data_IF_113641171883
#
_entry.id   IF_113641171883
#
_cell.length_a   1.000
_cell.length_b   1.000
_cell.length_c   1.000
_cell.angle_alpha   90.00
_cell.angle_beta   90.00
_cell.angle_gamma   90.00
#
_symmetry.space_group_name_H-M   'P 1'
#
loop_
_entity.id
_entity.type
_entity.pdbx_description
1 polymer ?
#
# COMPACT_ATOMS: atom_id res chain seq x y z
N UNK A 1 5.37 -7.01 -11.61
CA UNK A 1 5.37 -7.48 -10.74
C UNK A 1 4.76 -8.60 -11.05
N UNK A 2 5.21 -10.11 -10.84
CA UNK A 2 4.09 -11.70 -10.42
C UNK A 2 2.90 -11.04 -9.69
N UNK A 3 1.76 -11.48 -10.26
CA UNK A 3 0.40 -11.45 -9.26
C UNK A 3 0.17 -12.66 -8.45
N UNK A 4 1.55 -12.92 -7.92
CA UNK A 4 1.74 -14.32 -6.86
C UNK A 4 0.98 -13.13 -5.72
N UNK A 5 0.13 -14.32 -4.60
CA UNK A 5 0.03 -13.91 -3.31
C UNK A 5 1.06 -13.12 -2.23
N UNK A 6 2.41 -13.97 -2.06
CA UNK A 6 3.35 -13.75 -1.39
C UNK A 6 4.01 -12.75 -2.20
N UNK A 7 4.37 -12.24 -3.31
CA UNK A 7 5.25 -11.54 -4.43
C UNK A 7 3.82 -10.02 -3.57
N UNK A 8 3.01 -9.94 -3.76
CA UNK A 8 2.16 -8.57 -3.61
C UNK A 8 1.77 -8.36 -2.10
N UNK A 9 1.75 -9.52 -1.05
CA UNK A 9 2.42 -8.85 0.27
C UNK A 9 3.11 -8.51 0.50
N UNK A 10 4.37 -8.78 -0.17
CA UNK A 10 5.59 -8.35 -0.09
C UNK A 10 5.74 -6.79 0.23
N UNK A 11 5.32 -6.36 -1.22
CA UNK A 11 5.43 -5.11 -1.96
C UNK A 11 3.65 -4.14 -0.80
N UNK A 12 3.46 -4.90 -0.64
CA UNK A 12 2.50 -3.96 0.03
C UNK A 12 2.41 -4.09 1.86
N UNK A 13 3.60 -4.28 2.28
CA UNK A 13 4.16 -4.22 3.20
C UNK A 13 5.13 -3.86 3.53
N UNK A 14 6.27 -3.77 2.66
CA UNK A 14 7.65 -3.17 2.44
C UNK A 14 7.78 -1.99 1.85
N UNK A 15 6.63 -1.76 0.86
CA UNK A 15 6.36 -0.33 -0.29
C UNK A 15 7.44 -0.82 -1.27
N UNK A 16 7.92 -1.80 -1.85
CA UNK A 16 8.66 -1.73 -2.80
C UNK A 16 8.25 -3.03 -3.69
N UNK A 17 8.46 -2.93 -5.04
CA UNK A 17 8.50 -3.91 -6.12
C UNK A 17 9.47 -5.06 -5.77
N UNK A 18 9.01 -5.97 -5.56
CA UNK A 18 9.79 -7.41 -5.33
C UNK A 18 10.59 -7.97 -7.01
N UNK A 19 11.33 -8.55 -6.97
CA UNK A 19 11.99 -8.81 -8.01
C UNK A 19 11.69 -10.32 -8.42
N UNK A 20 12.02 -10.90 -9.80
CA UNK A 20 11.38 -11.76 -10.41
C UNK A 20 12.27 -13.12 -9.66
N UNK A 21 13.34 -12.63 -9.20
CA UNK A 21 13.96 -13.52 -8.09
C UNK A 21 13.42 -14.11 -7.04
N UNK A 22 13.05 -12.98 -6.50
CA UNK A 22 12.20 -13.34 -5.11
C UNK A 22 11.09 -13.82 -5.28
N UNK A 23 10.47 -13.20 -6.50
CA UNK A 23 9.48 -14.45 -6.94
C UNK A 23 9.49 -16.26 -7.42
N UNK A 24 10.55 -15.88 -7.68
CA UNK A 24 11.43 -17.50 -7.94
C UNK A 24 11.04 -18.10 -6.40
N UNK A 25 12.09 -17.42 -5.80
CA UNK A 25 12.61 -18.19 -4.28
C UNK A 25 11.17 -18.79 -3.64
N UNK A 26 10.13 -17.67 -3.68
CA UNK A 26 9.08 -17.86 -3.41
C UNK A 26 8.00 -19.71 -3.72
N UNK A 27 8.23 -19.57 -5.52
CA UNK A 27 8.02 -20.73 -5.89
C UNK A 27 8.87 -22.14 -5.47
N UNK A 28 10.23 -21.76 -5.40
CA UNK A 28 10.54 -22.88 -4.86
C UNK A 28 10.12 -23.31 -3.16
N UNK A 29 9.66 -22.72 -2.52
CA UNK A 29 8.97 -23.03 -1.07
C UNK A 29 10.23 -23.09 -0.39
N UNK A 30 11.22 -22.30 -0.19
CA UNK A 30 12.26 -21.97 1.00
C UNK A 30 11.50 -21.40 1.90
N UNK A 31 11.27 -21.82 3.03
CA UNK A 31 10.42 -21.08 3.90
C UNK A 31 10.77 -19.91 4.31
N UNK A 32 12.61 -20.24 5.43
CA UNK A 32 13.74 -19.43 5.63
C UNK A 32 14.22 -18.00 4.84
N UNK A 33 13.84 -18.37 3.30
CA UNK A 33 14.47 -17.55 2.22
C UNK A 33 13.04 -16.42 1.78
N UNK A 34 12.00 -16.89 2.57
CA UNK A 34 10.73 -15.80 2.41
C UNK A 34 10.55 -15.28 3.37
N UNK A 35 11.13 -15.58 4.31
CA UNK A 35 11.12 -14.40 5.86
C UNK A 35 11.41 -13.49 5.79
N UNK A 36 10.63 -12.53 6.65
CA UNK A 36 11.06 -11.18 6.22
C UNK A 36 11.72 -10.66 7.80
N UNK A 37 12.33 -11.06 8.49
CA UNK A 37 12.88 -10.93 9.55
C UNK A 37 13.38 -9.96 9.99
N UNK A 38 12.90 -8.98 11.01
CA UNK A 38 13.57 -7.35 11.02
C UNK A 38 13.75 -6.56 10.19
N UNK A 39 12.92 -7.21 8.87
CA UNK A 39 12.85 -5.95 7.58
C UNK A 39 12.03 -5.08 8.20
N UNK A 40 12.30 -4.20 7.35
CA UNK A 40 11.74 -2.74 7.51
C UNK A 40 10.01 -2.89 6.60
N UNK A 41 9.26 -2.81 7.59
CA UNK A 41 7.89 -2.56 6.95
C UNK A 41 6.92 -1.80 7.92
N UNK A 42 5.69 -1.45 7.00
CA UNK A 42 4.72 -0.79 7.65
C UNK A 42 4.23 -1.32 9.20
N UNK A 43 4.41 -2.94 9.32
CA UNK A 43 4.43 -3.58 10.09
C UNK A 43 5.21 -3.64 11.62
N UNK A 44 6.43 -3.39 11.41
CA UNK A 44 7.50 -3.04 11.75
C UNK A 44 7.48 -1.98 12.65
N UNK A 45 7.52 -0.83 11.73
CA UNK A 45 7.39 0.76 12.09
C UNK A 45 6.42 1.09 12.91
N UNK A 46 4.67 0.70 12.18
CA UNK A 46 3.30 0.38 13.19
C UNK A 46 4.38 -0.59 14.64
N UNK A 47 4.47 -1.41 14.88
CA UNK A 47 4.71 -2.02 15.93
C UNK A 47 5.82 -1.51 16.38
N UNK A 48 6.61 -0.64 16.62
CA UNK A 48 7.62 0.21 16.95
C UNK A 48 7.19 1.43 17.56
N UNK A 49 5.91 2.42 16.61
CA UNK A 49 5.62 3.21 17.15
C UNK A 49 4.27 3.49 17.47
N UNK A 50 3.42 2.13 18.38
CA UNK A 50 2.11 2.12 18.58
C UNK A 50 2.63 2.65 20.10
N UNK A 51 0.92 3.15 20.59
CA UNK A 51 0.87 3.48 22.40
C UNK A 51 0.37 2.63 22.81
N UNK A 52 1.76 2.33 24.11
CA UNK A 52 1.32 1.95 24.97
C UNK A 52 1.77 -0.07 24.94
N UNK A 53 0.51 -1.23 25.01
CA UNK A 53 1.05 -2.32 24.78
C UNK A 53 -0.20 -2.76 23.80
N UNK A 54 -0.63 -1.73 22.81
CA UNK A 54 -2.04 -2.34 21.72
C UNK A 54 -0.90 -3.40 21.54
N UNK A 55 -1.63 -4.32 20.94
CA UNK A 55 -1.44 -5.53 19.59
C UNK A 55 -0.87 -5.43 18.51
N UNK A 56 -0.33 -6.21 17.76
CA UNK A 56 -0.85 -6.24 16.52
C UNK A 56 -1.31 -7.82 15.88
N UNK A 57 -2.44 -7.96 15.75
CA UNK A 57 -3.37 -8.90 15.38
C UNK A 57 -3.67 -9.11 14.29
N UNK A 58 -3.52 -11.31 14.25
CA UNK A 58 -3.64 -11.94 12.52
C UNK A 58 -4.83 -13.04 12.72
N UNK A 59 -5.33 -12.92 11.80
CA UNK A 59 -6.24 -14.52 11.66
C UNK A 59 -6.20 -14.56 9.94
N UNK A 60 -5.49 -15.44 9.50
CA UNK A 60 -5.52 -15.95 8.22
C UNK A 60 -4.68 -16.83 7.44
N UNK A 61 -4.61 -17.17 6.45
CA UNK A 61 -3.40 -18.08 5.42
C UNK A 61 -2.40 -18.40 6.58
N UNK A 62 -1.11 -19.40 6.84
CA UNK A 62 0.56 -20.19 7.47
C UNK A 62 0.95 -18.86 6.84
N UNK A 63 0.68 -18.65 5.55
CA UNK A 63 2.44 -17.65 4.75
C UNK A 63 2.57 -16.30 5.66
N UNK A 64 0.97 -15.43 6.17
CA UNK A 64 1.93 -14.29 6.66
C UNK A 64 2.52 -14.68 8.07
N UNK A 65 2.36 -15.55 9.27
CA UNK A 65 3.58 -16.05 9.93
C UNK A 65 4.44 -16.66 9.71
N UNK A 66 4.84 -17.33 8.64
CA UNK A 66 5.72 -17.38 7.71
C UNK A 66 6.85 -16.36 7.57
N UNK A 67 6.25 -15.29 6.72
CA UNK A 67 6.57 -14.18 6.34
C UNK A 67 7.17 -13.15 7.83
N UNK A 68 6.33 -13.50 8.31
CA UNK A 68 6.47 -12.70 9.81
C UNK A 68 6.21 -13.35 11.12
N UNK A 69 7.07 -14.27 11.65
CA UNK A 69 6.81 -14.63 12.58
C UNK A 69 6.89 -14.20 14.11
N UNK A 70 7.51 -12.44 14.14
CA UNK A 70 7.46 -12.06 15.75
C UNK A 70 6.73 -10.69 15.74
N UNK A 71 6.03 -10.85 14.57
CA UNK A 71 5.53 -9.34 14.40
C UNK A 71 3.61 -9.37 15.24
N UNK A 72 3.59 -10.55 15.31
CA UNK A 72 1.64 -10.70 15.29
C UNK A 72 1.87 -11.05 17.24
N UNK A 73 1.36 -10.00 17.92
CA UNK A 73 1.29 -10.75 19.08
C UNK A 73 0.61 -11.53 19.61
N UNK A 74 -0.73 -11.70 18.69
CA UNK A 74 -2.29 -12.37 18.88
C UNK A 74 -2.46 -12.72 17.52
N UNK A 75 -2.56 -14.21 17.16
CA UNK A 75 -2.96 -14.65 16.02
C UNK A 75 -3.47 -16.06 15.76
N UNK A 76 -3.63 -16.59 15.01
CA UNK A 76 -4.22 -17.60 14.56
C UNK A 76 -4.03 -18.17 13.12
N UNK A 77 -3.58 -19.21 12.48
CA UNK A 77 -3.39 -19.07 11.08
C UNK A 77 -3.91 -20.52 10.46
N UNK A 78 -4.37 -20.94 9.47
CA UNK A 78 -5.39 -22.02 8.70
C UNK A 78 -3.91 -22.39 7.46
N UNK A 79 -3.93 -23.95 7.17
CA UNK A 79 -3.49 -24.05 6.24
C UNK A 79 -3.95 -23.56 4.59
N UNK A 80 -3.57 -23.30 3.62
CA UNK A 80 -3.93 -22.97 2.57
C UNK A 80 -4.15 -24.33 1.48
N UNK A 81 -3.56 -25.22 2.00
CA UNK A 81 -3.27 -26.36 1.33
C UNK A 81 -4.40 -27.80 1.30
N UNK A 82 -4.87 -27.44 2.82
CA UNK A 82 -5.80 -28.44 3.51
C UNK A 82 -6.97 -27.80 3.93
N UNK A 83 -7.89 -27.54 2.91
CA UNK A 83 -9.23 -27.17 3.71
C UNK A 83 -10.07 -27.70 2.77
N UNK A 84 -10.61 -29.37 3.84
CA UNK A 84 -12.17 -29.91 3.34
C UNK A 84 -13.30 -28.50 3.46
N UNK A 85 -14.11 -28.22 1.80
CA UNK A 85 -15.08 -27.17 2.00
C UNK A 85 -14.68 -25.54 1.59
N UNK A 86 -14.80 -25.39 0.57
CA UNK A 86 -13.71 -24.26 0.09
C UNK A 86 -15.03 -22.87 0.44
N UNK A 87 -16.15 -23.23 0.68
CA UNK A 87 -17.24 -22.56 1.41
C UNK A 87 -16.96 -21.77 2.84
N UNK A 88 -16.78 -22.93 3.39
CA UNK A 88 -16.83 -22.76 4.69
C UNK A 88 -15.17 -22.10 5.14
N UNK A 89 -13.91 -21.89 4.49
CA UNK A 89 -12.42 -21.62 4.36
C UNK A 89 -12.09 -20.23 5.43
N UNK A 90 -12.80 -19.53 5.16
CA UNK A 90 -13.11 -17.77 5.92
C UNK A 90 -13.86 -17.98 7.27
N UNK A 91 -14.23 -19.11 7.50
CA UNK A 91 -14.90 -19.09 8.95
C UNK A 91 -13.64 -18.97 10.19
N UNK A 92 -12.62 -19.99 9.34
CA UNK A 92 -11.06 -19.39 10.11
C UNK A 92 -10.85 -18.28 10.55
N UNK A 93 -11.44 -17.24 9.63
CA UNK A 93 -11.16 -15.79 9.93
C UNK A 93 -11.71 -15.33 10.77
N UNK A 94 -13.46 -15.67 10.31
CA UNK A 94 -14.48 -14.39 10.50
C UNK A 94 -15.12 -14.87 12.01
N UNK A 95 -14.69 -15.89 12.58
CA UNK A 95 -14.92 -16.41 13.96
C UNK A 95 -14.32 -15.48 14.64
N UNK A 96 -13.19 -15.20 14.86
CA UNK A 96 -12.52 -14.32 15.65
C UNK A 96 -13.13 -12.70 15.74
N UNK A 97 -13.90 -12.37 14.58
CA UNK A 97 -14.16 -11.23 14.05
C UNK A 97 -15.00 -10.27 15.18
N UNK A 98 -16.20 -11.01 16.03
CA UNK A 98 -16.59 -10.21 16.98
C UNK A 98 -16.14 -9.80 18.28
N UNK A 99 -15.38 -10.79 18.34
CA UNK A 99 -14.31 -10.57 19.36
C UNK A 99 -13.20 -9.74 19.48
N UNK A 100 -12.62 -9.22 18.20
CA UNK A 100 -11.48 -8.38 18.20
C UNK A 100 -12.42 -7.17 17.84
N UNK A 101 -13.44 -7.43 17.05
CA UNK A 101 -14.13 -5.84 16.99
C UNK A 101 -14.87 -5.19 18.36
N UNK A 102 -14.73 -5.95 19.69
CA UNK A 102 -15.50 -5.56 20.65
C UNK A 102 -14.06 -4.88 21.63
N UNK A 103 -12.77 -5.00 21.55
CA UNK A 103 -11.36 -4.80 21.80
C UNK A 103 -10.90 -3.36 21.47
N UNK A 104 -10.69 -2.77 22.36
CA UNK A 104 -9.25 -1.64 22.27
C UNK A 104 -8.11 -2.23 22.52
N UNK A 105 -7.72 -3.39 22.62
CA UNK A 105 -6.26 -3.77 22.96
C UNK A 105 -5.13 -4.22 21.71
N UNK A 106 -5.61 -3.43 20.38
CA UNK A 106 -4.75 -3.68 18.94
C UNK A 106 -5.01 -2.21 18.51
N UNK A 107 -3.58 -2.26 17.62
CA UNK A 107 -3.39 -1.16 17.21
C UNK A 107 -3.21 -1.59 15.93
N UNK A 108 -3.43 -2.91 15.49
CA UNK A 108 -3.37 -3.42 13.69
C UNK A 108 -4.14 -4.16 13.98
N UNK A 109 -5.50 -4.96 13.20
CA UNK A 109 -5.82 -6.23 12.89
C UNK A 109 -5.54 -6.43 11.28
N UNK A 110 -4.91 -7.78 11.37
CA UNK A 110 -4.93 -7.77 9.87
C UNK A 110 -5.60 -9.01 9.59
N UNK A 111 -6.33 -8.86 8.92
CA UNK A 111 -7.41 -10.40 8.24
C UNK A 111 -7.19 -10.53 6.77
N UNK A 112 -6.89 -11.81 6.37
CA UNK A 112 -6.95 -12.50 5.37
C UNK A 112 -7.36 -13.65 4.86
N UNK A 113 -8.48 -13.65 3.89
CA UNK A 113 -9.25 -13.72 3.52
C UNK A 113 -8.97 -14.67 2.31
N UNK A 114 -9.20 -15.89 2.18
CA UNK A 114 -8.79 -17.26 0.75
C UNK A 114 -9.67 -17.49 -0.22
N UNK A 115 -11.07 -17.37 0.34
CA UNK A 115 -11.91 -18.06 -0.64
C UNK A 115 -12.75 -17.80 -1.99
N UNK A 116 -12.18 -16.38 -1.57
CA UNK A 116 -12.58 -15.99 -3.31
C UNK A 116 -11.47 -16.31 -4.06
N UNK A 117 -10.06 -16.24 -4.43
CA UNK A 117 -9.18 -17.02 -4.66
C UNK A 117 -9.59 -18.30 -5.14
N UNK A 118 -9.49 -18.99 -3.90
CA UNK A 118 -10.06 -20.40 -4.31
C UNK A 118 -11.28 -20.82 -5.07
N UNK A 119 -12.10 -20.18 -5.33
CA UNK A 119 -13.11 -20.35 -5.84
C UNK A 119 -12.95 -19.99 -7.19
N UNK A 120 -12.01 -18.98 -7.30
CA UNK A 120 -11.51 -18.48 -8.89
C UNK A 120 -10.70 -19.74 -9.67
N UNK A 121 -9.83 -20.22 -8.75
CA UNK A 121 -9.47 -20.81 -9.29
C UNK A 121 -10.23 -22.67 -9.57
N UNK A 122 -11.12 -22.96 -9.03
CA UNK A 122 -11.98 -24.02 -9.45
C UNK A 122 -12.85 -23.88 -10.55
N UNK A 123 -13.19 -22.72 -10.65
CA UNK A 123 -14.42 -22.52 -11.84
C UNK A 123 -14.31 -21.20 -12.32
N UNK A 124 -13.45 -20.07 -12.08
CA UNK A 124 -13.35 -19.17 -13.03
C UNK A 124 -14.26 -18.22 -11.94
N UNK A 125 -13.98 -16.79 -11.91
CA UNK A 125 -14.58 -15.30 -11.03
C UNK A 125 -16.11 -15.51 -11.88
N UNK A 126 -16.79 -16.30 -12.77
CA UNK A 126 -17.85 -15.94 -13.25
C UNK A 126 -18.86 -17.58 -12.71
N UNK A 127 -17.83 -17.99 -11.63
CA UNK A 127 -18.42 -19.37 -11.19
C UNK A 127 -19.86 -19.48 -10.80
N UNK A 128 -20.67 -20.35 -10.59
CA UNK A 128 -21.85 -20.32 -9.53
C UNK A 128 -21.28 -20.10 -8.15
N UNK A 129 -20.36 -20.58 -7.90
CA UNK A 129 -20.13 -19.87 -6.29
C UNK A 129 -19.43 -18.67 -5.91
N UNK A 130 -19.09 -18.05 -6.82
CA UNK A 130 -18.43 -16.99 -6.66
C UNK A 130 -19.38 -16.01 -6.30
N UNK A 131 -20.68 -15.81 -6.70
CA UNK A 131 -21.67 -14.94 -6.23
C UNK A 131 -22.08 -15.04 -4.45
N UNK A 132 -21.91 -16.43 -4.31
CA UNK A 132 -22.31 -16.57 -2.53
C UNK A 132 -21.28 -16.25 -1.61
N UNK A 133 -19.83 -16.51 -2.61
CA UNK A 133 -18.54 -15.81 -1.69
C UNK A 133 -19.01 -14.07 -1.43
N UNK A 134 -19.19 -14.16 -2.46
CA UNK A 134 -19.33 -11.97 -2.84
C UNK A 134 -19.76 -11.48 -1.22
N UNK A 135 -20.83 -12.27 -1.28
CA UNK A 135 -22.05 -12.00 -0.49
C UNK A 135 -21.23 -11.90 1.27
N UNK A 136 -20.54 -13.32 1.93
CA UNK A 136 -20.00 -13.63 2.80
C UNK A 136 -19.20 -12.66 2.72
N UNK A 137 -17.58 -12.25 2.37
CA UNK A 137 -17.18 -11.31 2.35
C UNK A 137 -18.12 -9.99 2.53
N UNK A 138 -18.93 -9.55 1.62
CA UNK A 138 -20.04 -8.16 2.17
C UNK A 138 -20.21 -7.96 3.67
N UNK A 139 -20.98 -9.39 3.95
CA UNK A 139 -21.40 -9.61 5.29
C UNK A 139 -20.34 -9.14 6.34
N UNK A 140 -19.38 -9.55 5.89
CA UNK A 140 -18.12 -9.27 7.10
C UNK A 140 -17.49 -7.58 6.42
N UNK A 141 -17.41 -7.32 5.57
CA UNK A 141 -17.16 -5.70 5.27
C UNK A 141 -18.52 -5.29 6.15
N UNK A 142 -19.78 -5.35 6.11
CA UNK A 142 -20.99 -4.75 6.52
C UNK A 142 -20.76 -4.47 7.92
N UNK A 143 -20.03 -5.99 8.79
CA UNK A 143 -20.28 -6.17 10.08
C UNK A 143 -19.14 -4.63 10.68
N UNK A 144 -17.53 -5.13 10.26
CA UNK A 144 -16.72 -4.29 10.26
C UNK A 144 -17.00 -2.20 10.38
N UNK A 145 -17.63 -1.96 9.06
CA UNK A 145 -18.29 -0.83 8.53
C UNK A 145 -19.47 -0.13 9.70
N UNK A 146 -20.29 -1.57 10.36
CA UNK A 146 -21.65 -0.76 11.62
C UNK A 146 -20.81 -0.38 12.53
N UNK A 147 -19.64 -1.25 12.74
CA UNK A 147 -18.72 -1.16 14.05
C UNK A 147 -18.09 -0.08 14.11
N UNK A 148 -16.86 0.27 13.02
CA UNK A 148 -16.73 1.64 12.84
C UNK A 148 -17.80 2.95 12.74
N UNK A 149 -18.98 3.14 12.80
CA UNK A 149 -19.99 3.81 12.86
C UNK A 149 -20.21 3.95 14.56
N UNK A 150 -20.33 2.96 14.97
CA UNK A 150 -21.26 2.64 16.14
C UNK A 150 -20.53 2.78 17.37
N UNK A 151 -19.46 2.46 17.23
CA UNK A 151 -18.75 1.96 18.66
C UNK A 151 -17.50 2.62 18.93
N UNK A 152 -17.46 3.96 19.88
CA UNK A 152 -16.49 5.19 20.19
C UNK A 152 -15.30 4.69 20.15
N UNK A 153 -14.78 3.44 20.90
CA UNK A 153 -13.67 2.98 20.49
C UNK A 153 -12.74 2.53 19.17
N UNK A 154 -14.03 3.01 17.70
CA UNK A 154 -13.43 2.61 17.01
C UNK A 154 -13.73 3.79 16.08
N UNK A 155 -13.85 4.46 16.26
CA UNK A 155 -14.45 6.22 15.75
C UNK A 155 -12.62 6.35 15.16
N UNK A 156 -11.48 6.29 15.99
CA UNK A 156 -10.26 6.92 15.18
C UNK A 156 -9.67 5.49 14.02
N UNK A 157 -10.18 4.72 13.79
CA UNK A 157 -9.86 3.08 13.25
C UNK A 157 -10.14 3.55 11.53
N UNK A 158 -9.34 3.05 10.91
CA UNK A 158 -9.14 3.35 9.04
C UNK A 158 -9.16 0.97 9.04
N UNK A 159 -10.27 0.98 8.18
CA UNK A 159 -10.37 -0.02 7.73
C UNK A 159 -10.00 0.31 6.24
N UNK A 160 -9.18 -0.72 5.58
CA UNK A 160 -8.54 -0.95 4.48
C UNK A 160 -9.04 -1.79 3.91
N UNK A 161 -9.41 -2.15 2.98
CA UNK A 161 -9.73 -3.04 1.97
C UNK A 161 -9.33 -3.21 0.55
N UNK A 162 -8.41 -4.32 0.47
CA UNK A 162 -7.52 -4.24 -0.62
C UNK A 162 -7.75 -6.23 -1.16
N UNK A 163 -7.54 -6.11 -2.46
CA UNK A 163 -7.23 -7.20 -3.10
C UNK A 163 -5.57 -7.05 -3.05
N UNK A 164 -4.54 -8.09 -3.51
CA UNK A 164 -3.51 -8.19 -3.59
C UNK A 164 -3.24 -8.57 -5.17
N UNK A 165 -4.23 -9.33 -6.02
CA UNK A 165 -4.64 -9.19 -7.23
C UNK A 165 -5.54 -9.68 -7.54
N UNK A 166 -5.87 -9.40 -8.88
CA UNK A 166 -6.97 -10.09 -9.39
C UNK A 166 -7.03 -11.67 -10.16
N UNK A 167 -7.91 -11.89 -11.09
CA UNK A 167 -7.79 -13.32 -12.10
C UNK A 167 -8.30 -13.18 -12.89
N UNK A 168 -7.86 -13.80 -13.60
CA UNK A 168 -8.37 -14.03 -14.99
C UNK A 168 -9.45 -14.97 -15.39
N UNK A 169 -10.46 -15.06 -16.13
CA UNK A 169 -11.53 -15.64 -16.38
C UNK A 169 -11.40 -17.14 -16.56
N UNK A 170 -10.35 -17.68 -16.24
CA UNK A 170 -9.90 -19.39 -16.51
C UNK A 170 -9.77 -19.35 -15.11
N UNK A 171 -9.50 -18.44 -14.04
CA UNK A 171 -9.23 -18.57 -12.41
C UNK A 171 -8.01 -18.55 -12.70
N UNK A 172 -7.02 -18.58 -12.97
CA UNK A 172 -5.34 -18.44 -12.92
C UNK A 172 -4.98 -16.62 -12.80
N UNK A 173 -3.83 -16.50 -12.06
CA UNK A 173 -3.07 -15.42 -11.93
C UNK A 173 -1.61 -15.84 -11.58
N UNK A 174 -0.61 -14.62 -11.93
CA UNK A 174 0.88 -15.05 -11.82
C UNK A 174 1.28 -13.99 -12.57
N UNK A 175 0.10 -13.68 -13.59
CA UNK A 175 1.00 -13.27 -14.92
C UNK A 175 0.67 -11.57 -14.74
N UNK A 176 0.23 -10.52 -15.73
CA UNK A 176 0.30 -8.96 -16.08
C UNK A 176 -0.86 -8.77 -17.02
N UNK A 177 -2.01 -9.34 -17.07
CA UNK A 177 -2.70 -8.95 -17.83
C UNK A 177 -3.92 -8.34 -16.43
N UNK A 178 -4.70 -6.90 -17.56
CA UNK A 178 -5.15 -6.02 -16.90
C UNK A 178 -6.18 -6.50 -15.67
N UNK A 179 -6.73 -7.80 -15.92
CA UNK A 179 -7.85 -8.14 -15.10
C UNK A 179 -6.72 -9.17 -13.60
N UNK A 180 -5.39 -9.66 -13.60
CA UNK A 180 -4.57 -9.95 -13.12
C UNK A 180 -4.34 -8.55 -12.05
N UNK A 181 -3.72 -7.50 -12.37
CA UNK A 181 -3.32 -6.90 -11.82
C UNK A 181 -4.33 -5.60 -11.37
N UNK A 182 -5.62 -5.26 -11.72
CA UNK A 182 -6.56 -4.52 -11.34
C UNK A 182 -6.98 -5.52 -10.55
N UNK A 183 -6.85 -5.22 -8.78
CA UNK A 183 -7.32 -5.31 -7.09
C UNK A 183 -7.59 -4.53 -6.82
N UNK A 184 -8.88 -4.37 -6.59
CA UNK A 184 -9.47 -3.35 -5.61
C UNK A 184 -8.91 -3.12 -4.42
N UNK A 185 -8.81 -1.49 -4.25
CA UNK A 185 -8.78 -0.74 -2.88
C UNK A 185 -9.62 0.00 -2.71
N UNK A 186 -10.15 -0.03 -1.19
CA UNK A 186 -10.97 1.06 -0.25
C UNK A 186 -10.52 1.97 0.83
N UNK A 187 -10.32 2.88 1.32
CA UNK A 187 -9.90 3.08 2.00
C UNK A 187 -11.61 4.10 3.45
N UNK A 188 -11.71 3.53 4.27
CA UNK A 188 -12.20 3.77 4.90
C UNK A 188 -12.77 3.99 6.55
N UNK A 189 -13.24 4.97 7.49
CA UNK A 189 -12.87 5.61 8.50
C UNK A 189 -14.06 6.28 8.83
N UNK A 190 -14.57 6.13 9.91
CA UNK A 190 -15.23 7.70 10.16
C UNK A 190 -14.83 8.99 9.78
N UNK A 191 -13.38 9.13 10.41
CA UNK A 191 -12.70 10.53 10.13
C UNK A 191 -12.11 10.91 8.48
N UNK A 192 -12.63 10.08 7.54
CA UNK A 192 -13.11 10.21 6.10
C UNK A 192 -13.68 10.34 5.65
N UNK A 193 -14.86 11.29 6.36
CA UNK A 193 -16.42 11.37 6.20
C UNK A 193 -16.36 12.72 6.21
N UNK A 194 -16.57 13.18 4.88
CA UNK A 194 -16.66 15.27 4.26
C UNK A 194 -15.39 15.37 3.84
N UNK A 195 -13.65 14.35 4.43
CA UNK A 195 -12.66 15.21 3.11
C UNK A 195 -12.65 14.94 1.88
N UNK A 196 -13.61 14.22 1.38
CA UNK A 196 -13.06 14.28 0.05
C UNK A 196 -14.57 15.34 -0.91
N UNK A 197 -14.50 15.99 -1.25
CA UNK A 197 -15.22 16.58 -2.02
C UNK A 197 -16.13 16.02 -3.38
N UNK A 198 -15.45 14.92 -4.04
CA UNK A 198 -15.61 14.18 -5.19
C UNK A 198 -16.63 13.00 -4.55
N UNK A 199 -17.96 13.42 -4.64
CA UNK A 199 -19.27 12.00 -5.27
C UNK A 199 -18.88 11.31 -6.11
N UNK A 200 -18.54 10.16 -6.46
CA UNK A 200 -18.32 8.73 -7.44
C UNK A 200 -19.74 8.10 -7.18
N UNK A 201 -20.30 8.03 -8.29
CA UNK A 201 -21.45 7.05 -8.75
C UNK A 201 -20.66 5.42 -8.21
N UNK A 202 -21.73 4.37 -7.86
CA UNK A 202 -21.29 3.22 -7.10
C UNK A 202 -23.18 2.41 -7.00
N UNK A 203 -22.45 0.99 -7.55
CA UNK A 203 -20.91 0.76 -8.46
C UNK A 203 -21.09 1.29 -9.94
N UNK A 204 -20.16 1.14 -10.64
CA UNK A 204 -20.31 1.58 -11.92
C UNK A 204 -20.03 0.58 -12.25
N UNK A 205 -20.60 0.62 -14.01
CA UNK A 205 -20.34 -0.82 -14.73
C UNK A 205 -19.00 -1.02 -15.32
N UNK A 206 -19.30 -2.45 -15.73
CA UNK A 206 -17.96 -3.27 -15.50
C UNK A 206 -17.04 -2.65 -17.29
N UNK A 207 -15.95 -2.27 -16.67
CA UNK A 207 -14.72 -1.46 -17.75
C UNK A 207 -14.20 -2.62 -17.98
N UNK A 208 -14.16 -2.72 -19.79
CA UNK A 208 -13.42 -3.72 -20.46
C UNK A 208 -11.45 -4.08 -20.09
N UNK A 209 -11.09 -2.78 -19.92
CA UNK A 209 -9.78 -2.71 -19.18
C UNK A 209 -9.34 -2.58 -17.87
N UNK A 210 -10.97 -3.01 -16.65
CA UNK A 210 -10.71 -3.06 -15.39
C UNK A 210 -9.98 -2.01 -14.87
N UNK A 211 -10.44 -0.18 -15.61
CA UNK A 211 -10.22 0.95 -15.03
C UNK A 211 -11.62 1.63 -14.71
N UNK A 212 -12.15 2.08 -13.60
CA UNK A 212 -13.08 2.37 -12.87
C UNK A 212 -13.26 3.65 -12.10
N UNK A 213 -11.92 3.74 -11.06
CA UNK A 213 -11.89 5.26 -9.77
C UNK A 213 -10.35 5.33 -10.60
N UNK A 214 -10.04 5.91 -9.77
CA UNK A 214 -8.56 5.84 -10.00
C UNK A 214 -7.07 4.77 -9.49
N UNK A 215 -6.54 5.06 -10.34
CA UNK A 215 -5.35 3.82 -10.24
C UNK A 215 -4.32 4.22 -9.44
N UNK A 216 -3.92 3.71 -8.24
CA UNK A 216 -2.59 4.23 -7.49
C UNK A 216 -1.87 2.50 -7.44
N UNK A 217 -0.42 2.60 -7.04
CA UNK A 217 0.33 1.35 -7.02
C UNK A 217 0.23 0.87 -6.19
N UNK A 218 0.20 -0.31 -5.35
CA UNK A 218 -0.09 -1.10 -4.27
C UNK A 218 0.87 -0.68 -3.39
N UNK A 219 2.41 -0.33 -3.79
CA UNK A 219 3.59 0.31 -3.29
C UNK A 219 3.16 1.73 -2.56
N UNK A 220 2.13 2.04 -2.90
CA UNK A 220 1.63 3.47 -2.65
C UNK A 220 0.78 3.81 -1.22
N UNK A 221 0.48 2.38 -0.90
CA UNK A 221 -0.04 2.42 0.16
C UNK A 221 0.60 2.10 1.90
N UNK A 222 1.68 2.28 1.72
CA UNK A 222 2.70 2.08 2.33
C UNK A 222 3.08 3.46 2.82
N UNK A 223 3.13 4.45 2.20
CA UNK A 223 3.93 5.63 2.93
C UNK A 223 1.83 6.69 3.21
N UNK A 224 1.12 6.21 2.94
CA UNK A 224 -0.34 6.41 2.61
C UNK A 224 -0.52 5.68 4.37
N UNK A 225 -0.33 4.48 4.81
CA UNK A 225 -0.71 4.13 6.00
C UNK A 225 0.15 4.65 7.10
N UNK A 226 1.71 5.39 6.52
CA UNK A 226 2.94 6.00 7.56
C UNK A 226 2.12 7.40 8.06
N UNK A 227 1.22 8.48 6.48
CA UNK A 227 0.89 9.45 7.10
C UNK A 227 -0.40 9.49 7.86
N UNK A 228 -1.22 8.37 7.64
CA UNK A 228 -2.53 8.59 8.08
C UNK A 228 -2.91 8.07 9.56
N UNK A 229 -1.95 7.00 9.66
CA UNK A 229 -1.56 6.60 11.40
C UNK A 229 -0.67 6.71 11.70
N UNK A 230 0.28 7.49 11.58
CA UNK A 230 1.19 8.62 12.44
C UNK A 230 2.68 7.43 12.77
N UNK A 231 3.16 7.09 11.87
CA UNK A 231 4.48 5.92 11.99
C UNK A 231 5.40 6.16 10.76
N UNK A 232 6.69 6.63 10.70
CA UNK A 232 7.41 6.79 10.19
C UNK A 232 7.62 5.67 8.56
N UNK A 233 7.49 6.40 7.79
CA UNK A 233 7.63 4.93 6.14
C UNK A 233 9.06 4.58 6.44
N UNK A 234 8.70 3.31 5.63
CA UNK A 234 10.24 2.74 5.61
C UNK A 234 10.96 2.90 4.82
N UNK A 235 12.32 2.97 5.31
CA UNK A 235 13.09 3.34 4.36
C UNK A 235 13.38 2.90 2.81
N UNK A 236 13.27 2.23 3.07
CA UNK A 236 13.57 1.15 1.57
C UNK A 236 12.28 1.52 0.60
N UNK A 237 10.96 1.96 1.22
CA UNK A 237 9.75 1.87 0.29
C UNK A 237 10.14 3.03 -1.14
N UNK A 238 9.48 2.75 -2.32
CA UNK A 238 9.60 3.04 -3.25
C UNK A 238 7.54 4.25 -3.65
N UNK A 239 6.83 4.04 -3.06
CA UNK A 239 5.61 4.55 -3.22
C UNK A 239 5.68 5.87 -2.74
N UNK A 240 4.57 6.32 -3.39
CA UNK A 240 4.02 8.01 -2.71
C UNK A 240 3.01 7.85 -2.60
N UNK A 241 2.36 8.89 -1.40
CA UNK A 241 1.31 9.07 -0.62
C UNK A 241 0.44 9.33 -1.93
N UNK A 242 -1.02 8.58 -1.38
CA UNK A 242 -1.86 8.57 -2.41
C UNK A 242 -2.90 10.03 -2.44
N UNK A 243 -2.92 10.73 -3.91
CA UNK A 243 -3.24 11.96 -3.55
C UNK A 243 -4.88 12.22 -2.89
N UNK A 244 -5.35 11.34 -3.19
CA UNK A 244 -6.96 11.53 -2.61
C UNK A 244 -6.90 11.25 -1.18
N UNK A 245 -5.88 10.46 -0.18
CA UNK A 245 -5.64 10.90 1.23
C UNK A 245 -5.82 11.88 1.59
N UNK A 246 -5.29 12.88 0.95
CA UNK A 246 -4.43 14.23 1.10
C UNK A 246 -5.24 15.10 2.56
N UNK A 247 -6.52 15.02 2.15
CA UNK A 247 -7.59 16.19 2.82
C UNK A 247 -7.74 15.00 4.24
N UNK A 248 -7.26 14.44 4.41
CA UNK A 248 -7.05 13.38 5.49
C UNK A 248 -6.35 13.88 6.51
N UNK A 249 -4.69 14.26 6.00
CA UNK A 249 -3.80 14.47 6.94
C UNK A 249 -3.83 16.09 7.28
N UNK A 250 -4.94 16.52 7.61
CA UNK A 250 -5.11 17.99 8.37
C UNK A 250 -5.12 19.13 7.27
N UNK A 251 -4.72 20.20 7.67
CA UNK A 251 -4.63 21.77 7.20
C UNK A 251 -3.36 21.21 6.08
N UNK A 252 -3.59 22.04 5.36
CA UNK A 252 -2.44 22.27 3.86
C UNK A 252 -0.76 22.45 4.68
N UNK A 253 -0.56 22.64 5.51
CA UNK A 253 0.76 22.97 5.96
C UNK A 253 1.62 21.19 6.46
N UNK A 254 0.14 21.08 7.18
CA UNK A 254 0.48 19.17 7.55
C UNK A 254 0.78 18.26 6.32
N UNK A 255 0.09 18.44 5.48
CA UNK A 255 -0.06 17.83 4.11
C UNK A 255 1.27 18.00 3.20
N UNK A 256 1.41 19.43 3.35
CA UNK A 256 3.14 19.36 2.69
C UNK A 256 3.99 18.68 3.97
N UNK A 257 4.37 18.96 4.90
CA UNK A 257 5.28 18.39 5.82
C UNK A 257 5.34 16.95 5.58
N UNK A 258 4.55 16.33 5.56
CA UNK A 258 4.58 14.68 5.49
C UNK A 258 4.91 14.26 3.72
N UNK A 259 4.41 14.87 2.49
CA UNK A 259 4.82 15.13 1.26
C UNK A 259 6.23 15.45 1.37
N UNK A 260 6.57 16.08 1.68
CA UNK A 260 7.93 16.41 1.66
C UNK A 260 8.92 15.41 2.65
N UNK A 261 8.77 14.78 3.42
CA UNK A 261 8.73 13.60 4.39
C UNK A 261 9.24 12.01 3.29
N UNK A 262 8.04 12.21 2.88
CA UNK A 262 7.97 11.26 1.67
C UNK A 262 9.02 11.44 0.40
N UNK A 263 8.99 12.67 -0.09
CA UNK A 263 10.31 12.96 -0.88
C UNK A 263 11.50 12.66 -0.39
N UNK A 264 11.71 13.07 0.49
CA UNK A 264 12.85 12.77 1.45
C UNK A 264 13.54 11.38 1.69
N UNK A 265 12.84 10.41 2.16
CA UNK A 265 12.91 9.20 1.96
C UNK A 265 13.10 8.12 0.90
N UNK A 266 12.19 8.51 -0.55
CA UNK A 266 12.33 8.05 -1.65
C UNK A 266 13.82 9.10 -2.12
N UNK A 267 13.87 10.17 -1.69
CA UNK A 267 15.38 10.52 -2.40
C UNK A 267 16.66 9.69 -1.46
N UNK A 268 16.60 9.47 -0.54
CA UNK A 268 17.49 8.66 0.57
C UNK A 268 17.46 7.26 -0.06
N UNK A 269 16.44 6.39 -0.27
CA UNK A 269 16.23 5.03 -1.02
C UNK A 269 17.18 5.06 -2.27
N UNK A 270 16.90 6.10 -3.45
CA UNK A 270 17.07 6.15 -4.53
C UNK A 270 18.90 5.80 -4.50
N UNK A 271 19.11 7.03 -3.83
CA UNK A 271 20.82 7.59 -3.21
C UNK A 271 21.29 6.12 -2.63
N UNK A 272 20.61 5.42 -1.93
CA UNK A 272 21.39 3.94 -1.61
C UNK A 272 21.21 3.62 -2.78
N UNK A 273 20.23 2.57 -3.61
CA UNK A 273 20.13 1.90 -4.62
C UNK A 273 21.87 2.82 -5.88
N UNK A 274 21.68 3.65 -5.78
CA UNK A 274 22.85 4.46 -6.81
C UNK A 274 24.19 3.95 -6.55
N UNK A 275 24.38 4.18 -4.84
CA UNK A 275 26.00 3.94 -4.73
C UNK A 275 26.23 2.00 -5.28
N UNK A 276 24.84 1.17 -4.70
CA UNK A 276 24.98 -0.49 -4.92
C UNK A 276 25.97 -0.37 -6.41
N UNK A 277 24.62 0.32 -7.62
CA UNK A 277 24.90 0.37 -8.63
C UNK A 277 26.38 1.34 -9.14
N UNK A 278 26.88 2.38 -8.49
CA UNK A 278 28.29 2.83 -9.05
C UNK A 278 28.85 2.15 -8.50
N UNK A 279 29.16 1.17 -7.64
CA UNK A 279 30.42 0.19 -6.66
C UNK A 279 30.47 -0.79 -8.07
N UNK A 280 29.54 -1.08 -9.16
CA UNK A 280 29.82 -1.46 -10.13
C UNK A 280 30.13 -1.16 -12.00
N UNK A 281 29.81 0.13 -11.84
CA UNK A 281 30.21 1.15 -12.92
C UNK A 281 30.42 2.45 -12.44
N UNK A 282 31.10 2.96 -13.70
CA UNK A 282 31.66 3.69 -13.56
C UNK A 282 30.59 5.42 -14.06
N UNK A 283 29.45 5.38 -13.40
CA UNK A 283 28.64 6.46 -14.00
C UNK A 283 28.93 8.03 -13.26
N UNK A 284 29.69 8.87 -14.02
CA UNK A 284 29.97 10.19 -13.25
C UNK A 284 28.98 10.85 -13.01
N UNK A 285 28.48 11.37 -12.20
CA UNK A 285 27.42 12.62 -11.36
C UNK A 285 27.97 13.64 -12.13
N UNK A 286 27.08 14.28 -13.47
CA UNK A 286 27.60 15.59 -14.26
C UNK A 286 27.28 16.54 -13.25
N UNK A 287 27.27 17.40 -12.62
CA UNK A 287 27.53 18.57 -12.04
C UNK A 287 26.96 19.55 -13.12
N UNK A 288 25.37 19.19 -13.59
CA UNK A 288 24.42 19.90 -14.47
C UNK A 288 23.74 20.53 -13.35
N UNK A 289 23.20 21.88 -13.99
CA UNK A 289 22.89 22.74 -13.18
C UNK A 289 20.60 22.40 -13.26
N UNK A 290 20.40 22.04 -11.98
CA UNK A 290 18.93 21.48 -11.58
C UNK A 290 17.67 22.28 -12.07
N UNK A 291 18.19 22.16 -13.39
CA UNK A 291 16.47 22.80 -14.31
C UNK A 291 16.57 22.11 -15.40
N UNK A 292 17.08 20.91 -15.87
CA UNK A 292 17.05 20.41 -16.85
C UNK A 292 16.85 18.67 -16.11
N UNK A 293 16.38 18.06 -15.40
CA UNK A 293 16.14 16.28 -15.58
C UNK A 293 16.18 15.78 -16.47
N UNK A 294 15.46 16.48 -17.57
CA UNK A 294 15.60 15.48 -18.77
C UNK A 294 17.01 15.17 -19.79
N UNK A 295 18.25 15.83 -18.75
CA UNK A 295 19.37 15.49 -19.79
C UNK A 295 19.97 14.05 -19.08
N UNK A 296 19.68 13.89 -17.97
CA UNK A 296 20.31 12.45 -17.56
C UNK A 296 20.08 10.83 -18.41
N UNK A 297 20.86 10.21 -18.62
CA UNK A 297 20.93 9.46 -19.15
C UNK A 297 20.35 7.93 -19.07
N UNK A 298 20.08 8.01 -17.70
CA UNK A 298 19.27 6.61 -16.93
C UNK A 298 18.20 7.52 -16.26
N UNK A 299 16.97 6.44 -16.16
CA UNK A 299 16.02 6.81 -15.29
C UNK A 299 16.26 7.24 -14.16
N UNK A 300 17.20 6.53 -13.02
CA UNK A 300 17.36 6.18 -12.11
C UNK A 300 17.93 7.45 -12.00
N UNK A 301 18.80 8.36 -12.69
CA UNK A 301 19.37 9.58 -12.56
C UNK A 301 18.44 10.75 -12.58
N UNK A 302 17.59 10.60 -14.08
CA UNK A 302 16.78 11.25 -14.04
C UNK A 302 15.51 11.12 -12.60
N UNK A 303 14.79 10.31 -11.82
CA UNK A 303 14.37 10.64 -11.29
C UNK A 303 14.97 11.10 -9.94
N UNK A 304 16.38 10.79 -9.51
CA UNK A 304 16.97 11.18 -8.15
C UNK A 304 17.23 12.79 -8.16
N UNK A 305 17.45 13.61 -9.74
CA UNK A 305 17.24 14.89 -10.00
C UNK A 305 16.80 15.09 -9.89
N UNK A 306 15.31 14.70 -9.98
CA UNK A 306 13.49 15.36 -9.64
C UNK A 306 13.08 15.83 -8.17
N UNK A 307 13.68 14.17 -7.57
CA UNK A 307 13.65 14.87 -6.00
C UNK A 307 14.40 15.57 -5.50
N UNK A 308 15.74 15.85 -6.09
CA UNK A 308 16.66 16.58 -5.85
C UNK A 308 16.16 18.13 -5.95
N UNK A 309 15.36 18.51 -6.91
CA UNK A 309 14.42 19.79 -7.21
C UNK A 309 14.00 19.66 -6.42
N UNK A 310 12.84 18.83 -5.35
CA UNK A 310 12.03 18.99 -4.47
C UNK A 310 12.73 19.26 -3.02
N UNK A 311 13.67 18.60 -2.61
CA UNK A 311 14.55 19.39 -1.03
C UNK A 311 15.06 20.56 -1.65
N UNK A 312 15.52 21.61 -2.49
CA UNK A 312 16.05 22.14 -2.79
C UNK A 312 15.28 22.98 -2.86
N UNK A 313 13.60 22.77 -3.36
CA UNK A 313 12.18 24.02 -3.40
C UNK A 313 11.96 23.96 -1.79
N UNK A 314 12.04 22.78 -1.22
CA UNK A 314 11.12 22.93 0.13
C UNK A 314 12.78 23.96 1.54
N UNK A 315 13.96 23.64 1.24
CA UNK A 315 15.00 24.54 1.77
C UNK A 315 14.45 25.97 1.40
N UNK A 316 14.22 26.13 -0.04
CA UNK A 316 13.86 27.52 -0.47
C UNK A 316 12.81 28.23 0.76
N UNK A 317 11.37 27.35 0.34
CA UNK A 317 10.29 27.57 1.33
C UNK A 317 10.35 27.36 2.95
N UNK A 318 11.57 26.96 3.41
CA UNK A 318 11.75 27.36 5.18
C UNK A 318 12.55 27.82 5.44
N UNK A 319 13.57 29.01 4.26
CA UNK A 319 14.62 29.84 4.60
C UNK A 319 13.86 31.25 4.21
N UNK A 320 12.46 31.23 3.12
CA UNK A 320 12.10 32.80 3.20
C UNK A 320 10.90 31.83 2.69
N UNK A 321 9.55 31.79 3.70
CA UNK A 321 8.26 31.23 3.40
C UNK A 321 7.90 32.51 2.73
N UNK A 322 7.21 32.13 1.77
CA UNK A 322 6.49 32.76 0.48
C UNK A 322 5.58 32.43 -0.44
N UNK A 323 4.25 32.81 -0.63
CA UNK A 323 3.15 32.02 -1.71
C UNK A 323 4.04 31.63 -2.83
N UNK A 324 5.21 32.08 -3.48
CA UNK A 324 5.80 31.73 -4.77
C UNK A 324 6.54 30.25 -4.68
N UNK A 325 7.29 30.26 -3.10
CA UNK A 325 8.41 29.25 -2.84
C UNK A 325 7.35 27.64 -2.72
N UNK A 326 6.21 28.36 -1.97
CA UNK A 326 5.55 27.51 -1.67
C UNK A 326 4.51 26.75 -3.19
N UNK A 327 4.18 27.11 -4.06
CA UNK A 327 4.10 27.22 -5.49
C UNK A 327 4.86 26.13 -6.31
N UNK A 328 6.25 26.65 -6.21
CA UNK A 328 7.47 26.38 -6.83
C UNK A 328 7.69 24.73 -5.98
N UNK A 329 7.50 24.69 -4.58
CA UNK A 329 7.75 23.18 -3.99
C UNK A 329 6.47 22.58 -4.47
N UNK A 330 5.32 22.63 -4.47
CA UNK A 330 4.11 22.14 -5.06
C UNK A 330 4.41 21.61 -6.50
N UNK A 331 4.81 21.98 -7.10
CA UNK A 331 4.92 22.20 -8.80
C UNK A 331 6.35 21.03 -9.13
N UNK A 332 7.38 21.53 -7.87
CA UNK A 332 8.48 20.49 -8.05
C UNK A 332 7.95 18.76 -7.46
N UNK A 333 6.97 18.62 -6.35
CA UNK A 333 6.40 17.63 -6.04
C UNK A 333 5.53 17.20 -7.20
N UNK A 334 5.15 18.04 -8.00
CA UNK A 334 4.13 17.16 -9.39
C UNK A 334 5.13 16.53 -9.90
N UNK A 335 5.78 17.06 -10.17
CA UNK A 335 6.67 17.05 -11.41
C UNK A 335 7.82 16.10 -11.11
N UNK A 336 7.98 15.53 -9.91
CA UNK A 336 8.95 14.59 -9.44
C UNK A 336 8.27 12.77 -9.46
N UNK A 337 7.17 13.38 -9.19
CA UNK A 337 5.87 12.04 -9.14
C UNK A 337 5.63 11.73 -10.22
N UNK A 338 5.58 12.72 -11.44
CA UNK A 338 4.63 12.36 -12.82
C UNK A 338 6.12 11.88 -13.53
N UNK A 339 7.11 12.35 -13.85
CA UNK A 339 8.14 12.25 -14.54
C UNK A 339 9.14 10.86 -13.96
N UNK A 340 8.58 10.45 -12.90
CA UNK A 340 9.32 9.61 -12.69
C UNK A 340 9.21 7.77 -13.19
N UNK A 341 8.09 8.31 -14.09
CA UNK A 341 7.51 6.99 -15.05
C UNK A 341 6.68 6.16 -14.19
N UNK A 342 6.85 5.68 -12.73
CA UNK A 342 6.12 5.17 -12.17
C UNK A 342 4.85 5.88 -11.39
N UNK A 343 4.53 7.17 -11.41
CA UNK A 343 3.86 7.76 -10.47
C UNK A 343 2.89 8.86 -11.15
N UNK A 344 1.71 8.87 -11.17
CA UNK A 344 0.74 9.54 -11.60
C UNK A 344 -0.10 10.27 -10.33
N UNK A 345 -0.11 11.86 -10.48
CA UNK A 345 -0.36 12.32 -9.21
C UNK A 345 -1.09 13.42 -9.77
N UNK A 346 -2.53 13.76 -9.32
CA UNK A 346 -3.31 15.15 -9.41
C UNK A 346 -3.15 15.74 -8.54
N UNK A 347 -2.07 16.92 -7.80
CA UNK A 347 -1.45 17.49 -6.37
C UNK A 347 -2.61 19.21 -6.84
N UNK A 348 -3.64 19.20 -8.03
CA UNK A 348 -4.26 20.42 -8.22
C UNK A 348 -4.93 21.09 -6.95
N UNK A 349 -5.27 20.48 -6.14
CA UNK A 349 -6.40 20.97 -5.45
C UNK A 349 -6.30 20.99 -3.48
N UNK A 350 -4.88 20.82 -3.16
CA UNK A 350 -4.91 20.68 -1.70
C UNK A 350 -3.99 21.49 -0.74
N UNK A 351 -4.01 22.62 -2.23
CA UNK A 351 -2.96 24.14 -1.30
C UNK A 351 -3.56 25.26 -1.52
N UNK A 352 -4.62 25.95 -0.72
CA UNK A 352 -5.01 27.35 -1.29
C UNK A 352 -3.98 28.23 -1.56
#
# INVERSE_FOLDING_TARGET
MPTLTVSRIKALTQGSSQSFLDAWLNVANSPEAMRLDGEDTWLSRLKASRRGTKKIVFYGIEMWVDLYPDIFDRKEDFSSFHVPGLTNIDTNVTRHLPDELARDDWAALVLHYLGLDCIAHMGGPRSAHMRPKQLEMDSVVESIYRTLETEAHMEGTLLVLLGDHGMTAQGNHGGRLPEELAAATVFISPRLQGTTSIRRDSPLATAQDYLYYSTVNQIDIVPSLSGLLGFPIPERNAGVFIPELLPALGDGDAAAEFLVENARQLRHALGSSMQHLDSNSNLSRQDGSYTDCEEYGSELGRAMCLWDVVVEAEKNWQIAPSAEAREILKSSIYKACVKSNYLRCPLLYVFP
#
